data_IF_702001903696
#
_entry.id   IF_702001903696
#
_cell.length_a   1.000
_cell.length_b   1.000
_cell.length_c   1.000
_cell.angle_alpha   90.00
_cell.angle_beta   90.00
_cell.angle_gamma   90.00
#
_symmetry.space_group_name_H-M   'P 1'
#
loop_
_entity.id
_entity.type
_entity.pdbx_description
1 polymer ?
#
# COMPACT_ATOMS: atom_id res chain seq x y z
N UNK A 1 -9.39 -53.80 -30.17
CA UNK A 1 -8.76 -52.58 -29.33
C UNK A 1 -7.99 -54.03 -28.09
N UNK A 2 -7.21 -53.37 -27.57
CA UNK A 2 -6.68 -53.33 -26.54
C UNK A 2 -7.39 -53.13 -24.86
N UNK A 3 -8.57 -52.82 -25.07
CA UNK A 3 -9.62 -52.48 -24.22
C UNK A 3 -9.59 -53.79 -22.92
N UNK A 4 -9.57 -54.25 -21.97
CA UNK A 4 -10.34 -55.83 -20.91
C UNK A 4 -11.34 -55.71 -21.31
N UNK A 5 -12.17 -56.96 -21.72
CA UNK A 5 -13.51 -56.60 -21.74
C UNK A 5 -14.60 -56.63 -20.49
N UNK A 6 -13.95 -56.71 -19.31
CA UNK A 6 -14.66 -56.26 -18.08
C UNK A 6 -14.92 -54.65 -18.47
N UNK A 7 -14.44 -53.77 -19.07
CA UNK A 7 -13.68 -52.04 -18.98
C UNK A 7 -14.34 -51.70 -20.00
N UNK A 8 -15.15 -52.22 -21.29
CA UNK A 8 -15.34 -51.88 -22.38
C UNK A 8 -16.70 -51.12 -22.10
N UNK A 9 -17.93 -51.17 -21.63
CA UNK A 9 -18.54 -50.22 -21.38
C UNK A 9 -18.28 -48.98 -20.65
N UNK A 10 -17.19 -49.26 -19.59
CA UNK A 10 -16.63 -48.17 -18.76
C UNK A 10 -16.37 -47.08 -19.76
N UNK A 11 -15.51 -47.76 -20.45
CA UNK A 11 -14.67 -47.49 -21.51
C UNK A 11 -15.35 -45.86 -22.69
N UNK A 12 -16.50 -46.92 -23.12
CA UNK A 12 -17.54 -46.42 -23.82
C UNK A 12 -18.69 -45.46 -23.53
N UNK A 13 -19.00 -45.37 -22.18
CA UNK A 13 -19.61 -44.59 -21.71
C UNK A 13 -19.00 -43.35 -21.51
N UNK A 14 -17.53 -43.74 -21.00
CA UNK A 14 -16.72 -42.20 -20.80
C UNK A 14 -16.46 -41.41 -22.12
N UNK A 15 -16.00 -42.24 -23.10
CA UNK A 15 -15.79 -41.30 -24.40
C UNK A 15 -16.83 -41.00 -24.73
N UNK A 16 -18.21 -41.44 -24.83
CA UNK A 16 -19.71 -40.80 -24.81
C UNK A 16 -20.00 -39.52 -24.25
N UNK A 17 -19.85 -39.99 -23.06
CA UNK A 17 -20.08 -38.53 -22.21
C UNK A 17 -18.76 -37.70 -22.44
N UNK A 18 -17.65 -37.57 -22.85
CA UNK A 18 -16.41 -36.83 -23.78
C UNK A 18 -16.66 -36.57 -24.52
N UNK A 19 -18.28 -37.18 -25.58
CA UNK A 19 -18.05 -36.31 -26.72
C UNK A 19 -17.58 -36.88 -27.91
N UNK A 20 -16.40 -38.12 -27.85
CA UNK A 20 -16.18 -38.76 -28.78
C UNK A 20 -17.21 -39.85 -29.41
N UNK A 21 -18.11 -40.33 -28.88
CA UNK A 21 -18.99 -41.35 -29.36
C UNK A 21 -20.52 -40.72 -29.15
N UNK A 22 -21.29 -41.52 -30.37
CA UNK A 22 -22.75 -41.25 -30.21
C UNK A 22 -23.51 -42.47 -29.57
N UNK A 23 -24.78 -42.40 -28.93
CA UNK A 23 -25.31 -44.03 -28.82
C UNK A 23 -26.85 -44.05 -29.38
N UNK A 24 -27.60 -44.66 -29.54
CA UNK A 24 -28.47 -45.10 -29.78
C UNK A 24 -29.65 -45.13 -28.59
N UNK A 25 -30.43 -44.29 -28.31
CA UNK A 25 -31.51 -44.61 -27.26
C UNK A 25 -32.12 -45.74 -27.42
N UNK A 26 -32.56 -46.51 -28.49
CA UNK A 26 -32.73 -47.78 -28.53
C UNK A 26 -32.18 -48.75 -27.92
N UNK A 27 -32.75 -50.29 -27.35
CA UNK A 27 -32.39 -51.38 -27.10
C UNK A 27 -31.94 -52.19 -28.60
N UNK A 28 -31.18 -53.23 -28.75
CA UNK A 28 -29.53 -52.74 -28.11
C UNK A 28 -28.91 -51.47 -28.07
N UNK A 29 -28.02 -50.79 -27.33
CA UNK A 29 -27.61 -49.60 -27.09
C UNK A 29 -26.42 -50.12 -28.15
N UNK A 30 -26.39 -49.08 -29.29
CA UNK A 30 -25.27 -49.19 -30.55
C UNK A 30 -24.16 -48.17 -30.28
N UNK A 31 -23.01 -48.36 -30.24
CA UNK A 31 -22.21 -46.67 -29.95
C UNK A 31 -21.46 -46.74 -31.52
N UNK A 32 -21.17 -45.33 -31.81
CA UNK A 32 -20.68 -45.00 -32.92
C UNK A 32 -20.17 -44.37 -33.05
N UNK A 33 -18.33 -43.99 -33.76
CA UNK A 33 -17.60 -42.90 -33.57
C UNK A 33 -17.76 -41.54 -34.37
N UNK A 34 -17.74 -40.58 -33.92
CA UNK A 34 -17.96 -39.50 -34.35
C UNK A 34 -16.71 -39.26 -35.12
N UNK A 35 -16.71 -38.70 -36.65
CA UNK A 35 -16.23 -37.88 -37.52
C UNK A 35 -14.90 -37.42 -36.84
N UNK A 36 -13.46 -37.01 -36.47
CA UNK A 36 -12.84 -36.91 -35.90
C UNK A 36 -12.66 -35.11 -35.87
N UNK A 37 -12.88 -34.56 -36.94
CA UNK A 37 -13.10 -33.17 -37.11
C UNK A 37 -14.48 -32.36 -35.78
N UNK A 38 -15.49 -33.45 -35.99
CA UNK A 38 -16.80 -33.15 -35.04
C UNK A 38 -16.28 -33.51 -33.54
N UNK A 39 -15.64 -34.13 -33.55
CA UNK A 39 -15.43 -34.69 -32.35
C UNK A 39 -14.71 -33.86 -31.64
N UNK A 40 -13.15 -33.41 -31.87
CA UNK A 40 -12.49 -32.35 -31.20
C UNK A 40 -13.64 -31.01 -31.15
N UNK A 41 -14.75 -30.66 -31.97
CA UNK A 41 -15.45 -29.22 -32.04
C UNK A 41 -16.32 -29.63 -30.63
N UNK A 42 -17.09 -30.52 -30.46
CA UNK A 42 -17.61 -31.07 -29.48
C UNK A 42 -16.43 -31.10 -27.89
N UNK A 43 -15.55 -31.53 -27.77
CA UNK A 43 -14.64 -31.75 -27.12
C UNK A 43 -14.37 -30.22 -26.59
N UNK A 44 -14.06 -29.10 -27.66
CA UNK A 44 -13.41 -28.19 -27.83
C UNK A 44 -14.34 -26.94 -26.98
N UNK A 45 -16.02 -27.21 -27.38
CA UNK A 45 -16.89 -26.56 -26.96
C UNK A 45 -17.28 -26.89 -25.35
N UNK A 46 -17.33 -27.87 -25.33
CA UNK A 46 -17.44 -28.26 -23.52
C UNK A 46 -16.25 -28.10 -22.51
N UNK A 47 -15.19 -27.53 -22.96
CA UNK A 47 -13.90 -27.38 -22.49
C UNK A 47 -14.06 -25.70 -22.33
N UNK A 48 -14.31 -24.99 -23.18
CA UNK A 48 -14.71 -23.71 -23.15
C UNK A 48 -16.00 -23.69 -21.98
N UNK A 49 -16.80 -24.20 -22.35
CA UNK A 49 -18.18 -24.02 -20.88
C UNK A 49 -17.54 -24.26 -19.82
N UNK A 50 -16.82 -25.42 -19.27
CA UNK A 50 -16.55 -25.66 -18.29
C UNK A 50 -15.18 -24.15 -17.61
N UNK A 51 -14.29 -23.96 -18.78
CA UNK A 51 -13.68 -23.26 -18.53
C UNK A 51 -14.37 -21.69 -18.21
N UNK A 52 -15.19 -20.92 -19.01
CA UNK A 52 -16.61 -19.99 -18.58
C UNK A 52 -16.85 -19.90 -17.19
N UNK A 53 -17.88 -21.40 -17.05
CA UNK A 53 -18.31 -21.49 -15.37
C UNK A 53 -17.53 -21.01 -14.40
N UNK A 54 -16.18 -21.80 -14.69
CA UNK A 54 -15.06 -21.45 -14.00
C UNK A 54 -14.86 -20.17 -13.17
N UNK A 55 -14.79 -19.61 -14.88
CA UNK A 55 -14.52 -18.17 -14.50
C UNK A 55 -15.38 -17.43 -13.67
N UNK A 56 -16.18 -17.51 -14.52
CA UNK A 56 -17.73 -16.39 -13.50
C UNK A 56 -17.75 -16.63 -12.22
N UNK A 57 -17.89 -18.37 -12.08
CA UNK A 57 -17.85 -18.66 -10.40
C UNK A 57 -16.87 -17.70 -9.96
N UNK A 58 -15.53 -18.15 -10.08
CA UNK A 58 -14.47 -17.41 -9.05
C UNK A 58 -14.58 -15.73 -9.17
N UNK A 59 -14.81 -15.14 -10.47
CA UNK A 59 -15.06 -13.73 -10.63
C UNK A 59 -16.54 -13.68 -9.84
N UNK A 60 -17.36 -13.89 -9.95
CA UNK A 60 -18.72 -14.08 -8.93
C UNK A 60 -18.11 -13.86 -6.84
N UNK A 61 -17.49 -14.45 -6.68
CA UNK A 61 -16.98 -14.82 -5.41
C UNK A 61 -15.81 -14.01 -4.72
N UNK A 62 -14.74 -14.10 -5.49
CA UNK A 62 -13.57 -13.43 -5.31
C UNK A 62 -13.70 -11.79 -5.44
N UNK A 63 -14.27 -11.27 -6.91
CA UNK A 63 -14.41 -9.91 -6.89
C UNK A 63 -15.08 -8.78 -5.83
N UNK A 64 -16.69 -9.59 -5.17
CA UNK A 64 -16.84 -8.80 -3.97
C UNK A 64 -15.53 -8.50 -2.77
N UNK A 65 -14.66 -9.69 -2.41
CA UNK A 65 -14.22 -9.57 -1.53
C UNK A 65 -12.47 -8.51 -1.87
N UNK A 66 -12.32 -8.93 -2.93
CA UNK A 66 -11.29 -8.09 -4.14
C UNK A 66 -11.44 -6.39 -3.50
N UNK A 67 -12.85 -6.52 -3.95
CA UNK A 67 -13.48 -4.88 -3.88
C UNK A 67 -13.37 -4.55 -2.30
N UNK A 68 -13.83 -4.93 -1.52
CA UNK A 68 -14.06 -5.17 -0.44
C UNK A 68 -12.50 -4.45 0.01
N UNK A 69 -11.98 -5.19 -0.07
CA UNK A 69 -9.90 -4.91 0.11
C UNK A 69 -9.52 -3.85 -0.79
N UNK A 70 -10.23 -3.29 -2.12
CA UNK A 70 -9.92 -2.23 -2.93
C UNK A 70 -10.44 -0.77 -1.89
N UNK A 71 -11.09 -0.56 -1.39
CA UNK A 71 -11.80 0.55 -0.42
C UNK A 71 -10.58 0.59 0.70
N UNK A 72 -10.02 -0.66 0.83
CA UNK A 72 -8.48 -0.33 1.73
C UNK A 72 -7.59 -0.20 1.37
N UNK A 73 -6.95 -0.38 -0.11
CA UNK A 73 -5.94 0.15 -1.02
C UNK A 73 -5.28 1.14 -0.99
N UNK A 74 -5.44 2.22 -0.75
CA UNK A 74 -4.81 2.57 -0.30
C UNK A 74 -4.87 2.91 1.20
N UNK A 75 -3.65 2.84 1.86
CA UNK A 75 -3.22 1.87 2.79
C UNK A 75 -2.83 3.71 3.16
N UNK A 76 -3.96 4.11 4.69
CA UNK A 76 -4.44 5.03 4.69
C UNK A 76 -3.27 4.85 5.91
N UNK A 77 -2.02 4.14 6.49
CA UNK A 77 -1.07 3.47 7.01
C UNK A 77 -0.20 2.76 6.55
N UNK A 78 0.63 3.05 6.29
CA UNK A 78 2.27 2.82 6.25
C UNK A 78 3.50 2.70 7.13
N UNK A 79 4.01 1.41 7.24
CA UNK A 79 5.04 1.21 8.23
C UNK A 79 6.40 1.61 7.36
N UNK A 80 7.12 2.62 8.28
CA UNK A 80 9.09 2.58 7.86
C UNK A 80 9.58 1.81 8.49
N UNK A 81 10.69 1.24 8.48
CA UNK A 81 11.91 0.82 9.11
C UNK A 81 13.01 1.32 8.69
N UNK A 82 14.03 1.60 9.62
CA UNK A 82 15.40 1.97 9.07
C UNK A 82 15.37 3.57 8.86
N UNK A 83 16.24 4.42 9.41
CA UNK A 83 16.56 5.14 9.72
C UNK A 83 16.56 6.25 7.82
N UNK A 84 17.16 5.50 7.18
CA UNK A 84 17.18 6.12 5.50
C UNK A 84 15.31 6.09 4.99
N UNK A 85 15.13 4.69 5.24
CA UNK A 85 13.89 5.34 4.70
C UNK A 85 12.81 6.25 5.43
N UNK A 86 12.90 6.53 6.79
CA UNK A 86 12.22 7.54 7.17
C UNK A 86 12.51 8.46 6.77
N UNK A 87 13.89 9.16 6.89
CA UNK A 87 14.39 10.19 6.28
C UNK A 87 14.38 10.41 5.23
N UNK A 88 14.09 9.59 4.21
CA UNK A 88 13.69 9.70 2.52
C UNK A 88 11.83 10.12 2.82
N UNK A 89 11.49 9.41 3.34
CA UNK A 89 9.90 9.79 3.43
C UNK A 89 9.49 11.48 3.94
N UNK A 90 10.13 11.50 5.08
CA UNK A 90 9.88 12.56 6.04
C UNK A 90 10.49 14.07 5.04
N UNK A 91 11.57 13.79 3.89
CA UNK A 91 11.85 14.57 2.77
C UNK A 91 10.51 14.41 1.62
N UNK A 92 10.05 13.46 1.14
CA UNK A 92 8.75 13.40 0.16
C UNK A 92 7.78 14.36 1.05
N UNK A 93 7.18 14.15 2.28
CA UNK A 93 6.16 14.86 2.88
C UNK A 93 6.84 16.07 3.00
N UNK A 94 7.84 16.94 3.10
CA UNK A 94 8.23 18.46 3.01
C UNK A 94 8.17 18.68 1.71
N UNK A 95 8.83 18.55 0.98
CA UNK A 95 8.59 18.97 -0.26
C UNK A 95 7.16 18.44 -1.25
N UNK A 96 6.38 17.79 -0.57
CA UNK A 96 5.06 17.95 -0.97
C UNK A 96 4.16 18.75 -0.36
N UNK A 97 4.56 19.48 0.56
CA UNK A 97 3.83 20.47 1.38
C UNK A 97 3.80 21.88 0.64
N UNK A 98 2.26 22.82 0.80
CA UNK A 98 2.22 23.89 0.04
C UNK A 98 1.23 24.50 0.74
N UNK A 99 0.79 24.75 2.00
CA UNK A 99 0.29 25.62 2.81
C UNK A 99 1.04 25.43 4.00
N UNK A 100 0.98 24.38 4.80
CA UNK A 100 0.84 24.38 6.26
C UNK A 100 2.22 22.96 6.59
N UNK A 101 3.58 23.50 6.68
CA UNK A 101 4.31 22.50 7.47
C UNK A 101 4.57 22.16 9.07
N UNK A 102 4.48 21.16 9.88
CA UNK A 102 4.67 21.18 11.14
C UNK A 102 5.31 20.13 11.19
N UNK A 103 6.80 20.09 11.73
CA UNK A 103 7.98 19.46 11.84
C UNK A 103 8.28 19.06 13.86
N UNK A 104 8.58 17.81 13.92
CA UNK A 104 8.53 17.34 15.62
C UNK A 104 9.81 16.71 15.31
N UNK A 105 11.05 17.77 16.13
CA UNK A 105 12.26 17.01 15.78
C UNK A 105 12.78 16.53 16.78
N UNK A 106 13.43 15.64 17.65
CA UNK A 106 13.81 15.03 18.90
C UNK A 106 15.08 14.41 18.97
N UNK A 107 15.70 14.34 17.75
CA UNK A 107 17.03 13.51 17.63
C UNK A 107 17.89 14.50 16.58
N UNK A 108 19.82 14.35 16.48
CA UNK A 108 19.36 14.94 15.31
C UNK A 108 19.57 13.54 14.07
N UNK A 109 18.66 14.08 13.25
CA UNK A 109 18.59 13.33 11.72
C UNK A 109 19.90 13.76 10.63
N UNK A 110 21.06 13.02 11.34
CA UNK A 110 22.20 13.52 10.18
C UNK A 110 22.13 12.94 8.95
N UNK A 111 21.44 12.27 8.92
CA UNK A 111 20.73 11.17 7.29
C UNK A 111 20.04 12.50 6.88
N UNK A 112 18.41 13.11 7.77
CA UNK A 112 17.69 13.87 6.89
C UNK A 112 18.77 15.29 6.65
N UNK A 113 19.42 16.16 7.62
CA UNK A 113 20.23 16.95 7.04
C UNK A 113 21.33 16.80 5.66
N UNK A 114 21.43 15.61 5.22
CA UNK A 114 22.40 14.82 4.65
C UNK A 114 20.94 14.88 2.85
N UNK A 115 20.23 14.62 2.95
CA UNK A 115 19.56 14.16 1.99
C UNK A 115 18.47 15.63 1.73
N UNK A 116 18.40 16.26 2.41
CA UNK A 116 17.41 18.03 2.29
C UNK A 116 18.31 18.67 2.06
N UNK A 117 20.00 19.00 2.30
CA UNK A 117 20.99 19.85 1.68
C UNK A 117 21.24 19.27 -0.02
N UNK A 118 21.17 18.15 -0.23
CA UNK A 118 20.96 17.80 -1.74
C UNK A 118 19.28 18.64 -2.36
N UNK A 119 18.27 18.34 -1.64
CA UNK A 119 17.55 19.49 -2.12
C UNK A 119 17.05 20.89 -2.15
N UNK A 120 17.47 20.88 -2.96
CA UNK A 120 17.74 22.77 -3.60
C UNK A 120 16.11 22.89 -3.23
N UNK A 121 16.01 24.03 -2.18
CA UNK A 121 15.34 24.76 -0.82
C UNK A 121 14.41 25.07 -2.44
N UNK A 122 14.46 25.46 -3.49
CA UNK A 122 13.76 26.32 -4.73
C UNK A 122 11.71 25.83 -4.62
N UNK A 123 11.71 24.91 -4.32
CA UNK A 123 9.70 24.22 -3.98
C UNK A 123 9.14 25.17 -2.87
N UNK A 124 10.20 25.07 -1.18
CA UNK A 124 10.06 25.67 -0.26
C UNK A 124 9.62 27.19 -0.43
N UNK A 125 10.78 27.37 -1.20
CA UNK A 125 10.79 29.27 -1.41
C UNK A 125 9.88 29.69 -2.60
N UNK A 126 9.30 28.91 -3.14
CA UNK A 126 8.41 29.28 -4.42
C UNK A 126 6.87 28.80 -3.62
N UNK A 127 6.53 27.75 -2.73
CA UNK A 127 5.55 28.22 -2.27
C UNK A 127 4.95 28.75 -1.21
N UNK A 128 5.81 29.26 -0.09
CA UNK A 128 5.89 29.70 0.90
C UNK A 128 4.93 29.04 1.78
N UNK A 129 5.20 27.78 1.89
CA UNK A 129 4.15 27.45 3.47
C UNK A 129 4.73 28.10 4.78
N UNK A 130 3.22 27.92 5.35
CA UNK A 130 3.65 27.97 7.08
C UNK A 130 4.84 26.94 8.16
N UNK A 131 5.49 27.18 8.34
CA UNK A 131 6.23 26.24 8.68
C UNK A 131 6.26 26.62 10.02
N UNK A 132 5.86 25.46 11.35
CA UNK A 132 6.49 25.82 12.57
C UNK A 132 7.15 24.26 12.44
N UNK A 133 8.47 24.61 13.46
CA UNK A 133 9.58 23.78 13.76
C UNK A 133 9.60 23.54 15.25
N UNK A 134 9.16 22.17 16.12
CA UNK A 134 9.37 22.07 17.27
C UNK A 134 10.59 21.42 17.25
N UNK A 135 11.29 22.12 18.11
CA UNK A 135 12.53 20.59 18.59
C UNK A 135 13.30 20.84 19.70
N UNK A 136 14.43 19.66 20.07
CA UNK A 136 14.68 19.54 21.34
C UNK A 136 15.95 19.97 21.58
N UNK A 137 16.22 20.67 22.56
CA UNK A 137 17.21 21.95 23.13
C UNK A 137 18.37 21.62 22.64
N UNK A 138 19.01 20.65 22.48
CA UNK A 138 20.59 20.32 22.24
C UNK A 138 20.60 20.08 20.35
N UNK A 139 18.87 20.14 19.48
CA UNK A 139 19.17 20.81 18.37
C UNK A 139 19.09 21.91 17.64
N UNK A 140 19.01 22.83 18.93
CA UNK A 140 18.53 24.07 18.59
C UNK A 140 19.68 24.81 17.75
N UNK A 141 20.84 24.70 17.87
CA UNK A 141 22.07 24.99 17.10
C UNK A 141 22.31 24.42 15.26
N UNK A 142 21.64 23.25 14.94
CA UNK A 142 21.80 22.88 13.81
C UNK A 142 20.40 22.94 12.82
N UNK A 143 19.73 23.60 13.58
CA UNK A 143 18.32 24.15 12.63
C UNK A 143 18.37 25.76 12.42
N UNK A 144 19.71 26.63 12.37
CA UNK A 144 19.87 28.02 11.70
C UNK A 144 19.38 27.72 10.51
N UNK A 145 19.41 27.28 9.31
CA UNK A 145 19.53 27.29 7.92
C UNK A 145 17.63 27.36 8.01
N UNK A 146 17.25 26.45 8.96
CA UNK A 146 15.85 26.47 8.71
C UNK A 146 14.98 27.83 9.09
N UNK A 147 15.73 28.21 10.00
CA UNK A 147 14.78 30.02 10.43
C UNK A 147 14.97 30.83 9.41
N UNK A 148 16.19 30.71 8.40
CA UNK A 148 16.08 31.54 6.96
C UNK A 148 15.37 31.88 5.93
N UNK A 149 14.58 30.54 6.39
CA UNK A 149 12.96 30.18 5.22
C UNK A 149 12.54 30.40 5.89
N UNK A 150 12.00 31.59 6.79
CA UNK A 150 10.76 31.81 7.00
C UNK A 150 9.96 30.69 8.30
N UNK A 151 10.76 29.90 8.61
CA UNK A 151 10.31 29.19 9.65
C UNK A 151 10.33 29.82 11.45
N UNK A 152 8.82 29.30 12.17
CA UNK A 152 8.78 29.54 12.94
C UNK A 152 9.26 28.16 14.18
N UNK A 153 9.91 28.45 14.68
CA UNK A 153 10.94 28.19 15.51
C UNK A 153 11.07 27.53 17.41
N UNK A 154 10.54 26.61 17.91
CA UNK A 154 10.56 26.88 19.41
C UNK A 154 11.22 25.49 19.90
N UNK A 155 11.24 25.38 20.99
CA UNK A 155 12.02 24.14 21.52
C UNK A 155 11.48 23.69 22.66
N UNK A 156 11.99 22.19 23.31
CA UNK A 156 11.20 22.50 24.93
C UNK A 156 12.82 21.25 25.31
N UNK A 157 13.04 20.87 26.60
CA UNK A 157 14.07 20.56 27.20
C UNK A 157 13.96 19.00 26.61
N UNK A 158 12.20 18.08 27.06
CA UNK A 158 12.66 17.24 26.67
C UNK A 158 10.81 16.89 25.52
N UNK A 159 10.91 16.12 24.79
CA UNK A 159 10.07 15.51 23.64
C UNK A 159 10.15 14.00 23.55
N UNK A 160 8.99 14.15 23.35
CA UNK A 160 8.91 12.29 23.04
C UNK A 160 8.30 12.13 21.58
N UNK A 161 8.85 11.36 21.15
CA UNK A 161 8.57 11.06 19.02
C UNK A 161 8.64 12.42 18.57
N UNK A 162 8.62 12.17 17.38
CA UNK A 162 9.08 13.19 16.20
C UNK A 162 8.21 12.76 15.00
N UNK A 163 8.38 13.65 13.93
CA UNK A 163 7.75 13.18 12.59
C UNK A 163 7.44 14.79 12.04
N UNK A 164 6.09 14.45 10.69
CA UNK A 164 6.13 15.69 10.49
C UNK A 164 4.31 15.89 9.65
N UNK A 165 3.37 16.77 9.80
CA UNK A 165 2.75 16.69 9.44
C UNK A 165 2.51 17.68 8.19
N UNK A 166 1.79 17.37 7.10
CA UNK A 166 1.65 18.22 5.62
C UNK A 166 0.32 18.65 5.51
N UNK A 167 -0.23 19.57 5.28
CA UNK A 167 -1.54 20.15 4.72
C UNK A 167 -2.83 19.63 4.94
N UNK A 168 -2.24 19.21 6.64
CA UNK A 168 -3.68 18.06 6.82
C UNK A 168 -3.97 17.08 6.36
N UNK A 169 -3.26 16.88 5.49
CA UNK A 169 -3.56 15.63 4.48
C UNK A 169 -2.56 14.37 4.86
N UNK A 170 -1.41 14.48 5.35
CA UNK A 170 -0.67 13.58 5.63
C UNK A 170 0.27 13.99 7.10
N UNK A 171 0.45 12.30 7.66
CA UNK A 171 1.18 12.36 8.70
C UNK A 171 2.69 11.43 8.64
N UNK A 172 3.80 11.84 9.26
CA UNK A 172 4.49 11.35 9.16
C UNK A 172 4.74 11.34 11.07
N UNK A 173 5.03 9.80 11.60
CA UNK A 173 5.03 9.75 12.89
C UNK A 173 6.04 8.71 13.03
N UNK A 174 7.53 9.22 14.00
CA UNK A 174 8.32 8.64 14.38
C UNK A 174 8.27 7.66 15.97
N UNK A 175 8.06 6.22 15.34
CA UNK A 175 7.79 5.21 16.72
C UNK A 175 9.37 5.25 17.12
N UNK A 176 9.80 5.53 18.48
CA UNK A 176 10.54 5.04 19.15
C UNK A 176 10.82 4.25 20.38
N UNK A 177 11.65 3.11 19.91
CA UNK A 177 11.49 1.85 20.44
C UNK A 177 13.01 1.54 20.99
N UNK A 178 14.15 1.77 19.90
CA UNK A 178 15.46 1.39 20.86
C UNK A 178 16.71 2.02 19.70
N UNK A 179 18.00 2.65 19.99
CA UNK A 179 18.92 2.89 19.33
C UNK A 179 19.08 2.23 17.72
N UNK A 180 18.17 1.19 17.92
CA UNK A 180 19.00 0.08 16.42
C UNK A 180 17.79 -0.05 15.61
N UNK A 181 16.48 0.00 16.19
CA UNK A 181 15.23 0.07 15.00
C UNK A 181 14.30 1.58 15.70
N UNK A 182 14.84 2.28 14.28
CA UNK A 182 13.72 3.12 13.72
C UNK A 182 12.58 2.65 13.41
N UNK A 183 11.12 3.18 13.57
CA UNK A 183 9.78 2.81 12.80
C UNK A 183 8.99 4.50 12.65
N UNK A 184 8.48 4.13 11.82
CA UNK A 184 7.81 5.42 11.62
C UNK A 184 6.40 4.80 11.00
N UNK A 185 5.54 5.36 11.58
CA UNK A 185 4.19 5.18 10.57
C UNK A 185 3.59 6.96 9.53
N UNK A 186 3.81 6.79 8.45
CA UNK A 186 2.93 7.36 7.49
C UNK A 186 1.58 6.95 7.34
N UNK A 187 0.73 8.19 7.49
CA UNK A 187 -0.68 8.49 7.43
C UNK A 187 -1.87 9.17 6.71
N UNK A 188 -2.52 8.81 5.25
CA UNK A 188 -3.43 9.76 5.53
C UNK A 188 -5.15 9.76 5.99
N UNK A 189 -4.96 8.84 7.08
CA UNK A 189 -6.12 8.77 7.52
C UNK A 189 -6.39 10.19 8.21
N UNK A 190 -7.53 11.03 8.32
CA UNK A 190 -7.89 12.11 9.10
C UNK A 190 -7.33 12.23 10.37
N UNK A 191 -8.09 11.16 11.33
CA UNK A 191 -8.12 10.89 12.60
C UNK A 191 -6.95 11.24 12.98
N UNK A 192 -5.94 10.27 12.44
CA UNK A 192 -4.87 9.89 13.12
C UNK A 192 -3.77 11.33 12.90
N UNK A 193 -3.94 12.20 11.64
CA UNK A 193 -3.24 13.16 11.65
C UNK A 193 -4.20 14.56 12.24
N UNK A 194 -5.58 14.98 12.15
CA UNK A 194 -6.07 15.04 13.57
C UNK A 194 -5.53 15.05 15.06
N UNK A 195 -5.12 13.69 15.49
CA UNK A 195 -4.53 13.50 16.72
C UNK A 195 -2.74 13.97 16.82
N UNK A 196 -2.44 13.99 16.08
CA UNK A 196 -0.49 14.35 16.10
C UNK A 196 -0.84 15.88 15.78
N UNK A 197 -1.58 16.56 14.82
CA UNK A 197 -1.63 17.66 14.52
C UNK A 197 -2.28 18.56 16.18
N UNK A 198 -3.33 17.90 16.54
CA UNK A 198 -3.91 18.26 18.27
C UNK A 198 -2.80 17.86 19.29
N UNK A 199 -1.99 16.63 19.31
CA UNK A 199 -0.47 16.92 20.12
C UNK A 199 0.40 17.41 20.41
N UNK A 200 0.95 17.97 18.37
CA UNK A 200 1.98 19.17 18.21
C UNK A 200 1.41 20.21 18.75
N UNK A 201 0.26 20.78 18.59
CA UNK A 201 -0.61 22.46 18.56
C UNK A 201 -0.26 22.30 20.63
N UNK A 202 -0.49 21.51 20.49
CA UNK A 202 -0.42 21.38 22.72
C UNK A 202 0.92 21.38 23.03
N UNK A 203 1.88 20.52 22.44
CA UNK A 203 3.09 21.39 22.85
C UNK A 203 4.16 22.36 22.41
N UNK A 204 3.38 22.80 21.17
CA UNK A 204 3.79 23.92 20.17
C UNK A 204 3.37 25.17 21.55
N UNK A 205 2.06 25.24 21.96
CA UNK A 205 1.64 26.34 22.82
C UNK A 205 2.51 26.43 24.06
N UNK A 206 2.88 25.58 24.78
CA UNK A 206 3.63 25.28 25.78
C UNK A 206 5.20 25.56 25.34
N UNK A 207 5.77 25.32 24.13
CA UNK A 207 7.37 25.81 24.06
C UNK A 207 7.65 27.23 24.12
N UNK A 208 9.16 26.77 23.92
CA UNK A 208 9.36 28.49 24.02
C UNK A 208 10.24 28.82 22.90
N UNK A 209 10.30 30.19 22.40
CA UNK A 209 10.20 30.33 21.45
C UNK A 209 12.21 30.64 21.86
N UNK A 210 13.18 30.40 19.98
CA UNK A 210 14.38 30.19 19.58
C UNK A 210 14.36 31.61 19.15
N UNK A 211 15.38 32.13 19.98
CA UNK A 211 16.03 34.06 19.47
C UNK A 211 16.66 34.31 19.04
#
# INVERSE_FOLDING_TARGET
SQVPFSKIYLVLNNLEKKGWLNSTTTRPVKYSARPPQEAVEVVRMNLEKVMNEAAEYIAKELQPVYDRMSVSLQPNLLLFYGEDNIAMKMVDVILGTRRELLLALHHRLETFLEYSSRLSSVRLVEARPRIKILVSKDLIDDIHPLVEIGAEVRYRDEMFGGGAISDNREALIILEKDERYSTAIWSTHYSLIELAKSYFEKIWSTSKMVI
#
